data_IF_152442052745
#
_entry.id   IF_152442052745
#
_cell.length_a   1.000
_cell.length_b   1.000
_cell.length_c   1.000
_cell.angle_alpha   90.00
_cell.angle_beta   90.00
_cell.angle_gamma   90.00
#
_symmetry.space_group_name_H-M   'P 1'
#
loop_
_entity.id
_entity.type
_entity.pdbx_description
1 polymer ?
#
# COMPACT_ATOMS: atom_id res chain seq x y z
N UNK A 1 -44.52 -22.96 7.72
CA UNK A 1 -43.41 -24.35 7.08
C UNK A 1 -42.16 -23.37 6.82
N UNK A 2 -41.76 -23.05 7.66
CA UNK A 2 -40.03 -22.43 7.48
C UNK A 2 -39.15 -22.03 8.10
N UNK A 3 -39.26 -23.50 9.12
CA UNK A 3 -38.50 -23.19 10.63
C UNK A 3 -37.64 -24.24 10.38
N UNK A 4 -36.97 -25.19 9.51
CA UNK A 4 -36.72 -26.82 10.11
C UNK A 4 -35.21 -26.15 8.95
N UNK A 5 -34.98 -25.39 8.48
CA UNK A 5 -33.95 -25.49 7.52
C UNK A 5 -32.34 -24.62 8.29
N UNK A 6 -32.97 -23.73 9.40
CA UNK A 6 -31.41 -23.10 9.96
C UNK A 6 -30.96 -23.73 10.77
N UNK A 7 -31.81 -25.10 11.39
CA UNK A 7 -31.10 -25.58 12.37
C UNK A 7 -30.33 -26.64 12.04
N UNK A 8 -30.13 -27.39 10.56
CA UNK A 8 -29.30 -28.08 10.28
C UNK A 8 -27.89 -27.54 9.99
N UNK A 9 -27.66 -26.20 9.62
CA UNK A 9 -26.36 -25.60 9.46
C UNK A 9 -25.46 -25.67 10.32
N UNK A 10 -26.24 -25.36 11.97
CA UNK A 10 -25.15 -25.37 12.99
C UNK A 10 -24.98 -26.46 13.76
N UNK A 11 -25.68 -27.72 13.65
CA UNK A 11 -24.99 -28.99 13.66
C UNK A 11 -23.97 -29.76 12.98
N UNK A 12 -23.91 -29.19 12.14
CA UNK A 12 -22.81 -29.69 10.82
C UNK A 12 -21.27 -29.00 11.28
N UNK A 13 -21.22 -27.94 12.08
CA UNK A 13 -19.88 -27.04 12.42
C UNK A 13 -19.41 -28.16 13.98
N UNK A 14 -20.61 -28.90 14.38
CA UNK A 14 -19.63 -29.50 15.66
C UNK A 14 -19.30 -30.72 15.63
N UNK A 15 -19.21 -31.59 14.94
CA UNK A 15 -19.02 -33.02 14.67
C UNK A 15 -17.23 -33.30 13.62
N UNK A 16 -16.55 -32.54 13.65
CA UNK A 16 -15.53 -32.55 12.92
C UNK A 16 -13.67 -31.91 13.65
N UNK A 17 -13.70 -32.51 14.48
CA UNK A 17 -12.68 -33.22 14.99
C UNK A 17 -11.87 -33.99 14.04
N UNK A 18 -10.81 -33.53 13.09
CA UNK A 18 -10.20 -33.70 12.00
C UNK A 18 -8.83 -33.06 12.78
N UNK A 19 -8.23 -34.30 13.45
CA UNK A 19 -6.56 -34.13 13.64
C UNK A 19 -5.83 -32.70 12.60
N UNK A 20 -5.21 -31.90 12.93
CA UNK A 20 -4.44 -31.21 12.66
C UNK A 20 -4.06 -30.60 11.40
N UNK A 21 -5.36 -30.03 10.91
CA UNK A 21 -4.95 -29.09 9.66
C UNK A 21 -5.51 -27.85 10.08
N UNK A 22 -4.84 -27.10 11.13
CA UNK A 22 -5.50 -26.03 11.25
C UNK A 22 -4.87 -24.99 10.14
N UNK A 23 -6.04 -24.56 9.12
CA UNK A 23 -5.60 -23.91 7.76
C UNK A 23 -5.21 -22.57 8.55
N UNK A 24 -3.58 -22.69 8.73
CA UNK A 24 -3.25 -21.26 8.30
C UNK A 24 -3.91 -20.42 7.42
N UNK A 25 -4.33 -19.31 7.78
CA UNK A 25 -4.90 -18.31 6.78
C UNK A 25 -3.93 -17.31 7.13
N UNK A 26 -3.10 -17.34 5.86
CA UNK A 26 -1.94 -16.63 5.57
C UNK A 26 -2.65 -15.14 5.73
N UNK A 27 -2.30 -14.56 6.50
CA UNK A 27 -2.68 -13.01 6.75
C UNK A 27 -1.69 -12.50 5.10
N UNK A 28 -3.07 -11.53 4.84
CA UNK A 28 -2.55 -11.21 3.42
C UNK A 28 -1.11 -9.99 3.91
N UNK A 29 -0.19 -10.12 2.93
CA UNK A 29 0.96 -8.69 3.11
C UNK A 29 0.39 -7.19 2.93
N UNK A 30 0.95 -6.24 3.55
CA UNK A 30 0.62 -5.16 3.08
C UNK A 30 0.71 -4.89 1.80
N UNK A 31 1.59 -5.23 0.62
CA UNK A 31 1.91 -5.58 -0.47
C UNK A 31 0.68 -6.19 -1.61
N UNK A 32 0.33 -6.99 -0.90
CA UNK A 32 -0.84 -7.84 -1.43
C UNK A 32 -2.13 -7.45 -1.41
N UNK A 33 -2.42 -6.05 -0.04
CA UNK A 33 -3.63 -5.91 0.01
C UNK A 33 -3.39 -4.54 -0.71
N UNK A 34 -2.50 -4.06 -1.03
CA UNK A 34 -2.28 -2.75 -1.96
C UNK A 34 -2.19 -3.16 -3.31
N UNK A 35 -1.57 -4.10 -3.59
CA UNK A 35 -1.61 -4.92 -4.65
C UNK A 35 -3.75 -4.82 -5.12
N UNK A 36 -4.03 -5.59 -4.33
CA UNK A 36 -5.66 -5.80 -4.85
C UNK A 36 -6.00 -4.60 -4.70
N UNK A 37 -6.28 -3.54 -3.96
CA UNK A 37 -6.56 -2.38 -3.97
C UNK A 37 -6.10 -1.35 -5.22
N UNK A 38 -5.16 -1.34 -6.22
CA UNK A 38 -5.04 -1.33 -6.89
C UNK A 38 -5.69 -1.66 -8.13
N UNK A 39 -6.65 -2.71 -8.34
CA UNK A 39 -7.05 -3.49 -9.22
C UNK A 39 -8.34 -2.64 -9.85
N UNK A 40 -8.60 -1.86 -8.05
CA UNK A 40 -10.21 -1.31 -8.63
C UNK A 40 -9.97 0.07 -9.53
N UNK A 41 -8.34 0.69 -9.61
CA UNK A 41 -8.40 2.04 -10.21
C UNK A 41 -8.58 1.73 -11.44
N UNK A 42 -8.85 0.08 -12.34
CA UNK A 42 -9.11 0.25 -13.26
C UNK A 42 -10.54 0.73 -13.80
N UNK A 43 -11.24 0.64 -13.07
CA UNK A 43 -13.09 1.51 -13.55
C UNK A 43 -12.49 2.76 -13.68
N UNK A 44 -11.86 3.50 -13.54
CA UNK A 44 -11.34 4.70 -13.89
C UNK A 44 -11.12 5.10 -15.21
N UNK A 45 -10.28 3.96 -15.71
CA UNK A 45 -10.26 3.72 -17.82
C UNK A 45 -11.23 3.45 -18.11
N UNK A 46 -12.07 2.75 -17.66
CA UNK A 46 -13.08 2.75 -18.62
C UNK A 46 -14.31 2.85 -18.34
N UNK A 47 -14.52 3.78 -17.07
CA UNK A 47 -15.31 4.83 -17.61
C UNK A 47 -15.05 5.97 -18.28
N UNK A 48 -13.68 5.99 -18.35
CA UNK A 48 -13.09 7.40 -19.42
C UNK A 48 -13.58 6.50 -20.88
N UNK A 49 -13.34 5.23 -21.06
CA UNK A 49 -13.14 4.80 -22.01
C UNK A 49 -14.88 4.65 -22.88
N UNK A 50 -15.67 4.51 -21.89
CA UNK A 50 -17.25 4.73 -22.10
C UNK A 50 -17.76 6.29 -22.53
N UNK A 51 -17.02 7.22 -21.70
CA UNK A 51 -17.40 8.40 -21.96
C UNK A 51 -16.58 9.17 -23.21
N UNK A 52 -15.70 8.58 -23.47
CA UNK A 52 -15.45 8.81 -24.98
C UNK A 52 -16.13 8.51 -26.19
N UNK A 53 -17.10 7.17 -25.99
CA UNK A 53 -18.17 6.54 -26.76
C UNK A 53 -19.08 7.87 -27.01
N UNK A 54 -19.53 8.06 -25.74
CA UNK A 54 -21.03 8.97 -25.77
C UNK A 54 -21.23 10.23 -26.57
N UNK A 55 -21.95 10.82 -26.78
CA UNK A 55 -22.16 12.20 -26.46
C UNK A 55 -22.32 12.77 -25.86
N UNK A 56 -21.94 13.68 -24.59
CA UNK A 56 -22.06 14.01 -23.34
C UNK A 56 -21.25 15.63 -23.22
N UNK A 57 -22.20 16.52 -22.63
CA UNK A 57 -21.34 18.10 -22.25
C UNK A 57 -20.36 17.81 -21.45
N UNK A 58 -19.62 18.98 -22.03
CA UNK A 58 -18.61 18.80 -20.66
C UNK A 58 -17.50 17.38 -21.12
N UNK A 59 -17.43 17.01 -21.77
CA UNK A 59 -16.55 15.95 -22.17
C UNK A 59 -15.46 15.97 -21.95
N UNK A 60 -14.33 16.85 -21.87
CA UNK A 60 -12.88 16.86 -21.52
C UNK A 60 -13.19 17.03 -20.04
N UNK A 61 -14.10 18.16 -19.94
CA UNK A 61 -14.13 18.16 -18.03
C UNK A 61 -14.07 17.20 -17.25
N UNK A 62 -14.69 16.15 -17.77
CA UNK A 62 -15.85 14.75 -16.69
C UNK A 62 -14.10 13.62 -17.25
N UNK A 63 -13.15 14.14 -18.07
CA UNK A 63 -12.27 13.17 -18.53
C UNK A 63 -10.94 13.70 -17.73
N UNK A 64 -10.90 15.00 -17.55
CA UNK A 64 -9.85 15.50 -16.17
C UNK A 64 -9.98 15.65 -15.14
N UNK A 65 -11.74 15.20 -14.60
CA UNK A 65 -11.58 14.84 -13.11
C UNK A 65 -11.27 13.83 -12.99
N UNK A 66 -11.42 12.61 -14.08
CA UNK A 66 -11.59 10.83 -13.90
C UNK A 66 -9.65 11.07 -13.35
N UNK A 67 -9.04 11.51 -14.75
CA UNK A 67 -7.17 11.58 -15.00
C UNK A 67 -6.90 12.23 -13.09
N UNK A 68 -7.44 13.42 -12.61
CA UNK A 68 -7.27 13.47 -11.56
C UNK A 68 -7.57 12.71 -10.39
N UNK A 69 -9.26 12.67 -10.50
CA UNK A 69 -9.24 11.22 -9.46
C UNK A 69 -8.50 10.01 -8.92
N UNK A 70 -7.64 9.89 -10.48
CA UNK A 70 -7.01 8.48 -10.50
C UNK A 70 -5.66 9.13 -9.91
N UNK A 71 -4.67 9.73 -9.50
CA UNK A 71 -3.80 10.20 -8.66
C UNK A 71 -4.40 10.19 -7.00
N UNK A 72 -5.27 11.10 -7.04
CA UNK A 72 -6.17 11.06 -5.49
C UNK A 72 -5.63 9.97 -5.11
N UNK A 73 -6.57 8.73 -5.81
CA UNK A 73 -6.70 7.52 -5.25
C UNK A 73 -5.10 6.52 -5.05
N UNK A 74 -4.25 7.15 -6.03
CA UNK A 74 -2.71 6.32 -5.89
C UNK A 74 -2.48 6.65 -4.98
N UNK A 75 -2.00 8.31 -4.57
CA UNK A 75 -1.38 8.35 -3.47
C UNK A 75 -2.29 7.97 -2.09
N UNK A 76 -3.33 8.22 -2.48
CA UNK A 76 -3.88 7.59 -0.87
C UNK A 76 -3.86 6.01 -0.20
N UNK A 77 -3.86 4.90 -1.53
CA UNK A 77 -3.46 3.83 -1.67
C UNK A 77 -2.16 3.72 -1.12
N UNK A 78 -0.88 4.26 -1.60
CA UNK A 78 0.45 4.66 -0.91
C UNK A 78 0.39 4.80 0.51
N UNK A 79 -0.35 5.84 0.86
CA UNK A 79 -0.20 6.44 2.37
C UNK A 79 -0.91 4.87 3.35
N UNK A 80 -1.69 4.45 2.88
CA UNK A 80 -2.42 3.37 3.62
C UNK A 80 -1.55 2.34 3.48
N UNK A 81 -0.91 1.81 2.26
CA UNK A 81 0.46 1.05 2.24
C UNK A 81 1.41 1.22 3.58
N UNK A 82 2.14 2.04 3.07
CA UNK A 82 3.10 2.81 4.32
C UNK A 82 2.66 2.81 5.67
N UNK A 83 1.08 2.77 6.15
CA UNK A 83 1.14 2.87 7.32
C UNK A 83 0.97 1.07 7.65
N UNK A 84 -0.19 0.32 6.52
CA UNK A 84 0.15 -1.11 7.18
C UNK A 84 1.30 -1.63 7.13
N UNK A 85 2.72 -1.20 6.02
CA UNK A 85 3.93 -1.91 6.60
C UNK A 85 4.71 -1.66 7.77
N UNK A 86 3.90 -0.26 8.36
CA UNK A 86 5.09 0.33 9.47
C UNK A 86 4.36 -0.48 10.72
N UNK A 87 2.92 -0.73 10.39
CA UNK A 87 1.95 -1.67 11.55
C UNK A 87 2.65 -2.93 11.31
N UNK A 88 2.37 -3.70 10.50
CA UNK A 88 2.97 -5.15 10.32
C UNK A 88 4.57 -5.49 10.73
N UNK A 89 5.89 -4.38 10.25
CA UNK A 89 6.84 -4.51 10.71
C UNK A 89 7.31 -4.26 12.31
N UNK A 90 6.67 -3.68 12.68
CA UNK A 90 6.39 -3.26 14.10
C UNK A 90 5.59 -4.54 14.86
N UNK A 91 4.41 -4.89 14.68
CA UNK A 91 3.69 -6.70 14.70
C UNK A 91 4.42 -7.69 15.15
N UNK A 92 5.84 -7.67 13.82
CA UNK A 92 6.78 -9.21 14.07
C UNK A 92 7.99 -8.52 14.90
N UNK A 93 8.43 -7.20 15.28
CA UNK A 93 9.26 -6.93 16.13
C UNK A 93 8.65 -7.03 17.48
N UNK A 94 7.32 -7.08 17.84
CA UNK A 94 6.87 -7.35 19.30
C UNK A 94 6.99 -8.60 19.40
N UNK A 95 5.73 -9.63 18.27
CA UNK A 95 5.88 -11.00 18.70
C UNK A 95 7.40 -11.84 18.49
N UNK A 96 8.42 -11.44 18.47
CA UNK A 96 9.92 -11.84 18.45
C UNK A 96 10.23 -11.28 20.52
N UNK A 97 9.26 -11.14 21.12
CA UNK A 97 9.58 -10.28 22.49
C UNK A 97 8.07 -11.07 23.43
N UNK A 98 9.25 -11.10 24.65
CA UNK A 98 8.65 -11.30 25.84
C UNK A 98 7.05 -10.10 26.04
N UNK A 99 5.76 -10.82 26.54
CA UNK A 99 4.84 -9.19 26.68
C UNK A 99 5.71 -8.93 28.43
N UNK A 100 5.42 -7.40 27.78
CA UNK A 100 6.14 -6.36 29.83
C UNK A 100 5.47 -4.98 28.86
N UNK A 101 6.03 -4.10 30.13
CA UNK A 101 5.88 -2.76 30.24
C UNK A 101 6.35 -1.98 28.53
N UNK A 102 7.58 -2.62 28.15
CA UNK A 102 8.06 -2.39 26.87
C UNK A 102 6.93 -1.98 25.99
N UNK A 103 6.19 -3.10 25.64
CA UNK A 103 5.47 -3.19 24.55
C UNK A 103 4.18 -2.58 24.48
N UNK A 104 3.90 -2.12 25.59
CA UNK A 104 3.09 -0.53 25.95
C UNK A 104 3.57 0.97 25.14
N UNK A 105 4.95 0.76 25.68
CA UNK A 105 5.58 2.49 25.08
C UNK A 105 5.92 2.10 23.49
N UNK A 106 5.82 0.97 23.03
CA UNK A 106 5.83 0.67 21.11
C UNK A 106 4.41 1.14 20.96
N UNK A 107 3.72 0.63 21.09
CA UNK A 107 2.45 0.90 21.10
C UNK A 107 2.09 2.09 20.70
N UNK A 108 2.59 2.57 22.27
CA UNK A 108 1.93 4.23 22.34
C UNK A 108 3.18 5.12 21.01
N UNK A 109 4.21 4.81 20.74
CA UNK A 109 5.05 5.01 19.63
C UNK A 109 4.11 5.21 18.18
N UNK A 110 4.11 3.80 18.27
CA UNK A 110 3.41 3.41 17.02
C UNK A 110 1.80 4.52 16.57
N UNK A 111 1.36 4.53 17.44
CA UNK A 111 -0.22 5.24 17.36
C UNK A 111 0.35 6.86 17.26
N UNK A 112 0.88 7.18 18.19
CA UNK A 112 1.63 8.94 18.05
C UNK A 112 1.86 8.86 16.59
N UNK A 113 3.25 8.18 15.72
CA UNK A 113 3.81 8.06 14.77
C UNK A 113 2.93 8.63 13.75
N UNK A 114 2.22 7.53 13.63
CA UNK A 114 0.74 7.27 12.80
C UNK A 114 0.04 8.85 12.40
N UNK A 115 -0.38 8.75 13.76
CA UNK A 115 -1.40 9.84 13.66
C UNK A 115 -0.31 11.33 13.45
N UNK A 116 1.12 11.53 13.04
CA UNK A 116 1.36 12.79 12.68
C UNK A 116 1.93 12.36 11.39
N UNK A 117 1.33 11.11 10.90
CA UNK A 117 1.92 10.73 9.08
C UNK A 117 0.77 11.80 8.47
N UNK A 118 0.76 12.50 7.62
CA UNK A 118 0.15 12.86 7.17
C UNK A 118 0.22 13.33 5.45
N UNK A 119 1.45 13.10 5.09
CA UNK A 119 1.80 13.37 3.95
C UNK A 119 3.46 11.90 2.95
N UNK A 120 2.60 10.88 2.40
CA UNK A 120 3.60 10.08 2.42
C UNK A 120 4.67 9.99 1.17
N UNK A 121 5.24 11.09 1.49
CA UNK A 121 7.01 11.25 0.88
C UNK A 121 8.22 11.34 1.62
N UNK A 122 9.29 11.32 0.90
CA UNK A 122 10.33 10.65 1.37
C UNK A 122 10.46 10.96 2.84
N UNK A 123 10.79 11.95 3.46
CA UNK A 123 11.35 11.95 4.58
C UNK A 123 10.33 12.04 5.28
N UNK A 124 8.99 12.06 5.51
CA UNK A 124 8.12 11.28 6.25
C UNK A 124 7.75 9.88 6.56
N UNK A 125 8.11 9.38 5.71
CA UNK A 125 8.01 7.76 5.04
C UNK A 125 9.50 7.62 6.47
N UNK A 126 10.19 7.85 6.40
CA UNK A 126 12.37 7.67 6.74
C UNK A 126 11.86 7.85 8.26
N UNK A 127 11.39 8.54 8.49
CA UNK A 127 11.03 9.41 10.06
C UNK A 127 10.39 8.61 10.79
N UNK A 128 9.04 7.58 9.71
CA UNK A 128 8.03 7.11 10.15
C UNK A 128 8.53 6.00 10.53
N UNK A 129 9.44 4.95 9.75
CA UNK A 129 10.21 3.64 9.82
C UNK A 129 10.99 3.97 11.33
N UNK A 130 12.15 5.16 11.06
CA UNK A 130 13.21 5.03 11.90
C UNK A 130 12.50 5.48 13.49
N UNK A 131 11.39 6.11 13.45
CA UNK A 131 11.00 6.29 15.24
C UNK A 131 9.88 4.59 15.50
N UNK A 132 9.19 4.14 14.38
CA UNK A 132 8.91 2.48 15.17
C UNK A 132 9.67 1.59 15.27
N UNK A 133 10.26 1.60 14.41
CA UNK A 133 11.21 0.15 13.86
C UNK A 133 12.57 0.04 14.06
N UNK A 134 13.39 1.34 14.00
CA UNK A 134 14.68 1.47 14.01
C UNK A 134 15.07 1.44 12.40
N UNK A 135 14.61 1.48 11.54
CA UNK A 135 15.26 1.59 10.46
C UNK A 135 15.11 2.70 9.57
N UNK A 136 16.35 3.17 9.91
CA UNK A 136 16.81 4.25 9.14
C UNK A 136 16.47 4.30 7.40
N UNK A 137 15.96 5.62 7.28
CA UNK A 137 16.76 6.12 5.24
C UNK A 137 16.02 4.82 4.76
N UNK A 138 14.77 4.34 4.57
CA UNK A 138 14.43 3.46 4.22
C UNK A 138 14.16 4.04 2.55
N UNK A 139 14.17 5.32 2.00
CA UNK A 139 14.08 5.66 1.05
C UNK A 139 15.32 5.50 -0.31
N UNK A 140 16.79 4.78 0.96
CA UNK A 140 17.81 4.68 0.42
C UNK A 140 17.75 3.69 -0.05
N UNK A 141 17.36 2.80 -0.63
CA UNK A 141 17.09 1.55 -0.91
C UNK A 141 15.89 1.27 -2.29
N UNK A 142 15.26 2.94 -2.44
CA UNK A 142 14.28 3.05 -3.57
C UNK A 142 14.78 3.30 -5.40
N UNK A 143 15.79 2.51 -5.40
CA UNK A 143 16.30 1.84 -6.84
C UNK A 143 16.13 0.56 -7.33
N UNK A 144 16.01 0.37 -8.92
CA UNK A 144 15.63 -0.63 -9.74
C UNK A 144 16.11 -0.40 -10.77
N UNK A 145 16.18 -1.54 -11.52
CA UNK A 145 17.12 -1.51 -13.62
C UNK A 145 16.59 -0.35 -14.27
N UNK A 146 16.94 0.15 -14.46
CA UNK A 146 16.68 1.80 -15.39
C UNK A 146 16.18 2.77 -14.44
N UNK A 147 15.78 2.52 -13.28
CA UNK A 147 15.42 3.75 -12.04
C UNK A 147 16.68 4.07 -10.98
N UNK A 148 17.68 5.14 -11.31
CA UNK A 148 18.12 5.16 -10.13
C UNK A 148 18.08 5.98 -8.73
N UNK A 149 17.68 5.87 -7.68
CA UNK A 149 17.56 6.32 -6.36
C UNK A 149 17.10 7.81 -6.56
N UNK A 150 17.75 8.59 -7.12
CA UNK A 150 17.43 10.27 -7.16
C UNK A 150 16.70 10.84 -8.43
N UNK A 151 16.42 9.88 -9.57
CA UNK A 151 14.78 9.74 -10.29
C UNK A 151 13.56 9.09 -9.83
N UNK A 152 14.05 8.26 -9.19
CA UNK A 152 12.94 7.17 -8.05
C UNK A 152 11.95 8.41 -7.10
N UNK A 153 13.18 9.32 -6.42
CA UNK A 153 12.46 9.98 -5.51
C UNK A 153 11.89 11.09 -6.24
N UNK A 154 12.65 11.85 -7.57
CA UNK A 154 12.38 12.89 -7.99
C UNK A 154 10.04 12.33 -8.47
N UNK A 155 10.62 11.66 -9.42
CA UNK A 155 8.82 11.00 -9.60
C UNK A 155 8.03 10.64 -8.50
N UNK A 156 8.59 10.26 -6.97
CA UNK A 156 7.49 10.14 -6.35
C UNK A 156 6.97 11.99 -5.61
N UNK A 157 8.15 12.83 -5.71
CA UNK A 157 8.03 14.41 -5.36
C UNK A 157 6.91 14.93 -6.47
N UNK A 158 7.16 14.55 -7.47
CA UNK A 158 6.03 14.95 -8.58
C UNK A 158 4.71 14.34 -8.10
N UNK A 159 4.25 13.27 -8.30
CA UNK A 159 3.25 12.76 -7.77
C UNK A 159 2.68 13.14 -6.75
N UNK A 160 3.05 13.58 -5.58
CA UNK A 160 2.41 13.78 -4.74
C UNK A 160 2.88 15.33 -4.33
N UNK A 161 3.16 16.77 -5.33
CA UNK A 161 2.95 17.62 -5.63
C UNK A 161 1.36 18.01 -6.56
N UNK A 162 1.36 16.76 -7.85
CA UNK A 162 0.04 16.88 -8.32
C UNK A 162 -0.87 16.46 -7.54
N UNK A 163 -0.60 15.66 -6.36
CA UNK A 163 -2.30 15.61 -5.86
C UNK A 163 -2.50 16.61 -4.66
N UNK A 164 -1.02 17.44 -4.26
CA UNK A 164 -1.34 18.39 -3.37
C UNK A 164 -2.11 19.69 -3.93
N UNK A 165 -1.76 19.96 -5.69
CA UNK A 165 -2.07 20.77 -6.46
C UNK A 165 -3.63 20.47 -6.55
N UNK A 166 -4.28 19.19 -7.17
CA UNK A 166 -5.54 19.09 -6.73
C UNK A 166 -6.53 19.38 -5.96
N UNK A 167 -5.81 18.42 -4.55
CA UNK A 167 -6.37 18.91 -3.24
C UNK A 167 -6.44 20.22 -3.13
N UNK A 168 -5.47 21.20 -3.04
CA UNK A 168 -6.22 22.65 -2.62
C UNK A 168 -6.00 23.43 -3.92
N UNK A 169 -6.14 23.26 -4.81
CA UNK A 169 -7.01 24.18 -6.22
C UNK A 169 -7.32 23.64 -7.06
N UNK A 170 -8.07 22.07 -6.83
CA UNK A 170 -9.22 21.43 -7.70
C UNK A 170 -8.39 21.02 -9.14
N UNK A 171 -7.22 21.44 -9.39
CA UNK A 171 -6.83 21.15 -10.65
C UNK A 171 -5.35 20.93 -10.49
N UNK A 172 -4.57 19.96 -11.48
CA UNK A 172 -3.20 19.76 -11.77
C UNK A 172 -2.78 21.26 -12.32
N UNK A 173 -1.73 21.54 -12.74
CA UNK A 173 -0.70 22.13 -13.32
C UNK A 173 -0.01 21.80 -14.78
N UNK A 174 -0.16 20.60 -14.79
CA UNK A 174 0.22 20.07 -16.16
C UNK A 174 -1.42 19.09 -16.29
N UNK A 175 -0.82 18.69 -17.65
CA UNK A 175 -2.21 17.82 -18.49
C UNK A 175 -1.91 16.33 -17.82
N UNK A 176 -2.72 15.62 -17.03
CA UNK A 176 -3.12 14.22 -17.21
C UNK A 176 -3.83 13.43 -17.70
N UNK A 177 -2.91 12.41 -18.47
CA UNK A 177 -3.59 11.39 -19.12
C UNK A 177 -3.54 9.94 -18.79
N UNK A 178 -4.03 8.83 -19.14
CA UNK A 178 -4.76 7.40 -18.44
C UNK A 178 -2.96 7.06 -18.56
N UNK A 179 -2.25 7.00 -19.50
CA UNK A 179 -1.39 6.77 -19.73
C UNK A 179 0.05 7.09 -18.54
N UNK A 180 0.05 8.54 -18.43
CA UNK A 180 1.18 9.21 -17.21
C UNK A 180 0.36 8.31 -16.17
N UNK A 181 -0.74 8.24 -15.88
CA UNK A 181 -1.49 8.08 -14.58
C UNK A 181 -1.35 6.57 -14.43
N UNK A 182 -1.08 5.43 -14.93
CA UNK A 182 -0.84 4.56 -15.51
C UNK A 182 1.07 4.18 -14.95
N UNK A 183 1.70 5.06 -15.69
CA UNK A 183 3.27 4.87 -15.52
C UNK A 183 3.22 5.50 -13.67
N UNK A 184 2.87 6.34 -12.78
CA UNK A 184 2.75 6.75 -11.70
C UNK A 184 2.87 6.15 -10.75
N UNK A 185 1.77 4.95 -10.91
CA UNK A 185 0.59 3.86 -10.34
C UNK A 185 1.91 3.08 -10.61
N UNK A 186 2.16 2.11 -11.61
CA UNK A 186 3.87 1.57 -11.72
C UNK A 186 5.01 1.44 -11.03
N UNK A 187 5.15 3.10 -11.02
CA UNK A 187 6.02 3.58 -10.38
C UNK A 187 5.83 3.71 -8.57
N UNK A 188 4.72 4.07 -7.99
CA UNK A 188 4.39 4.00 -6.90
C UNK A 188 4.28 2.19 -6.19
N UNK A 189 4.20 1.52 -7.06
CA UNK A 189 4.10 0.23 -7.30
C UNK A 189 5.14 -0.02 -6.98
N UNK A 190 6.58 -0.32 -7.55
CA UNK A 190 7.95 -0.27 -7.17
C UNK A 190 8.35 -0.28 -6.28
N UNK A 191 8.03 1.52 -6.02
CA UNK A 191 8.58 1.65 -4.30
C UNK A 191 8.09 1.12 -3.29
N UNK A 192 6.50 0.47 -3.43
CA UNK A 192 6.09 -0.49 -2.83
C UNK A 192 6.32 -1.94 -2.41
N UNK A 193 6.81 -2.11 -3.55
CA UNK A 193 7.13 -3.53 -3.51
C UNK A 193 9.19 -3.85 -3.13
N UNK A 194 9.67 -2.59 -3.21
CA UNK A 194 10.74 -2.14 -2.90
C UNK A 194 11.15 -2.20 -1.30
N UNK A 195 10.10 -1.14 -0.70
CA UNK A 195 9.87 -1.35 0.49
C UNK A 195 9.36 -2.65 1.49
N UNK A 196 8.28 -3.21 1.12
CA UNK A 196 8.06 -4.54 1.91
C UNK A 196 9.18 -5.38 1.61
N UNK A 197 9.79 -5.44 0.74
CA UNK A 197 11.26 -6.31 0.08
C UNK A 197 12.28 -6.18 1.13
N UNK A 198 12.82 -4.45 1.86
CA UNK A 198 13.86 -4.33 2.41
C UNK A 198 13.43 -4.57 3.54
N UNK A 199 12.38 -4.24 4.35
CA UNK A 199 11.79 -4.78 5.47
C UNK A 199 11.60 -6.19 5.67
N UNK A 200 11.44 -7.28 5.15
CA UNK A 200 11.40 -8.59 5.11
C UNK A 200 12.95 -8.70 5.46
N UNK A 201 13.75 -8.30 4.38
CA UNK A 201 14.89 -8.47 4.83
C UNK A 201 15.83 -7.84 5.79
N UNK A 202 15.30 -6.53 6.59
CA UNK A 202 15.51 -6.03 7.91
C UNK A 202 14.83 -7.19 9.12
N UNK A 203 13.83 -7.17 9.02
CA UNK A 203 12.96 -8.10 9.90
C UNK A 203 13.67 -9.52 10.48
N UNK A 204 14.23 -10.07 8.95
CA UNK A 204 14.95 -11.30 9.00
C UNK A 204 16.56 -11.20 9.48
N UNK A 205 17.04 -10.06 9.39
CA UNK A 205 18.19 -10.25 10.44
C UNK A 205 17.94 -9.81 11.60
N UNK A 206 16.87 -9.28 12.11
CA UNK A 206 16.66 -8.92 13.64
C UNK A 206 16.66 -10.17 14.24
N UNK A 207 16.08 -11.13 13.75
CA UNK A 207 15.65 -12.76 14.29
C UNK A 207 16.56 -13.38 13.86
N UNK A 208 17.83 -13.29 13.12
CA UNK A 208 19.13 -13.96 12.79
C UNK A 208 18.49 -15.37 11.37
N UNK A 209 17.48 -14.99 10.89
CA UNK A 209 17.30 -15.45 9.93
C UNK A 209 17.86 -15.13 8.80
N UNK A 210 18.20 -16.00 7.89
CA UNK A 210 18.17 -16.07 6.63
C UNK A 210 17.51 -15.91 5.26
N UNK A 211 17.79 -14.50 4.93
CA UNK A 211 16.65 -14.10 4.04
C UNK A 211 17.26 -14.12 2.07
N UNK A 212 16.99 -15.09 2.07
CA UNK A 212 17.22 -15.82 0.35
C UNK A 212 16.46 -15.43 -0.52
N UNK A 213 15.25 -14.58 -0.20
CA UNK A 213 14.10 -13.95 -1.53
C UNK A 213 15.08 -13.37 -2.58
N UNK A 214 14.96 -13.51 -3.94
CA UNK A 214 15.43 -13.04 -4.70
C UNK A 214 14.80 -11.25 -4.83
N UNK A 215 15.57 -10.28 -5.24
CA UNK A 215 15.12 -8.96 -5.13
C UNK A 215 14.50 -9.10 -6.96
N UNK A 216 13.14 -9.49 -7.25
CA UNK A 216 12.38 -8.99 -8.56
C UNK A 216 11.49 -8.38 -9.01
N UNK A 217 11.69 -7.40 -9.34
CA UNK A 217 10.45 -6.22 -9.50
C UNK A 217 8.95 -6.88 -10.43
N UNK A 218 7.99 -7.41 -9.86
CA UNK A 218 7.25 -8.21 -10.95
C UNK A 218 6.96 -6.80 -12.24
N UNK A 219 6.88 -7.20 -13.50
CA UNK A 219 6.03 -6.17 -14.48
C UNK A 219 4.68 -5.88 -14.66
N UNK A 220 4.65 -4.83 -13.95
CA UNK A 220 2.82 -4.85 -14.23
C UNK A 220 2.67 -4.31 -16.24
N UNK A 221 1.98 -5.41 -16.15
CA UNK A 221 1.17 -5.55 -17.83
C UNK A 221 -0.42 -4.76 -17.77
#
# INVERSE_FOLDING_TARGET
MSSTYSQNITSLAKNRNIAGIKMIIMEKTPLQKFSKSLVWLKFLPWIQRDLKNLETNKKAFKIMYLNQSYILHVVALWQVFIEDEVKYAHKKVIENQSPGPFNVILQSQLERSIKRFMTPKKDDIDKLFSEVIGFDKISEKWEWDNMPRHQALRILDLIIQIRHQIAHKGRAKIELSFEKNFDYMKHIFNLAYITEYEIKKFLANLSGENFNEPRHIPHLN
#
